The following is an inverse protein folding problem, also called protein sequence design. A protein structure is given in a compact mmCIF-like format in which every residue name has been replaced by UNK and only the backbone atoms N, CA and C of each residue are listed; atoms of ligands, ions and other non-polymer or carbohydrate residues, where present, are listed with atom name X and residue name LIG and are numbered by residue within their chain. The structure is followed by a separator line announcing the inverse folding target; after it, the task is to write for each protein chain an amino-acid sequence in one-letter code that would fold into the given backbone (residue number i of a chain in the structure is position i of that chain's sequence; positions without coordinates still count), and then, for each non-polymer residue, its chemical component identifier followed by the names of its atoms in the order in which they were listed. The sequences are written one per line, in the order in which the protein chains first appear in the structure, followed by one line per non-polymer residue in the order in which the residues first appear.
data_IF_435891356312
#
_entry.id   IF_435891356312
#
_cell.length_a   1.000
_cell.length_b   1.000
_cell.length_c   1.000
_cell.angle_alpha   90.00
_cell.angle_beta   90.00
_cell.angle_gamma   90.00
#
_symmetry.space_group_name_H-M   'P 1'
#
loop_
_entity.id
_entity.type
_entity.pdbx_description
1 polymer ?
#
# COMPACT_ATOMS: atom_id res chain seq x y z
N UNK A 1 -10.00 13.36 25.17
CA UNK A 1 -9.89 13.26 25.04
C UNK A 1 -9.69 12.61 23.75
N UNK A 2 -9.59 12.57 23.77
CA UNK A 2 -9.28 11.92 23.46
C UNK A 2 -9.53 11.27 22.39
N UNK A 3 -10.22 11.55 22.37
CA UNK A 3 -10.06 11.31 21.53
C UNK A 3 -10.26 9.80 21.12
N UNK A 4 -10.09 9.52 20.89
CA UNK A 4 -9.75 8.36 20.04
C UNK A 4 -10.08 8.34 19.42
N UNK A 5 -9.57 8.24 18.88
CA UNK A 5 -9.05 8.19 18.12
C UNK A 5 -9.64 7.95 16.92
N UNK A 6 -9.94 7.79 17.15
CA UNK A 6 -10.24 7.71 16.31
C UNK A 6 -10.40 6.48 16.42
N UNK A 7 -11.59 6.45 15.35
CA UNK A 7 -11.94 5.77 14.57
C UNK A 7 -11.84 6.34 13.39
N UNK A 8 -10.90 5.56 12.81
CA UNK A 8 -9.99 5.80 11.74
C UNK A 8 -11.22 6.12 10.75
N UNK A 9 -11.91 4.43 10.77
CA UNK A 9 -13.18 4.41 9.51
C UNK A 9 -14.22 5.62 9.39
N UNK A 10 -14.62 6.14 10.92
CA UNK A 10 -15.10 6.81 11.12
C UNK A 10 -14.70 8.14 10.90
N UNK A 11 -13.64 8.25 10.53
CA UNK A 11 -12.78 9.58 10.68
C UNK A 11 -12.15 10.05 9.32
N UNK A 12 -12.02 8.92 8.24
CA UNK A 12 -11.46 8.83 7.79
C UNK A 12 -11.80 8.54 6.05
N UNK A 13 -11.66 9.04 5.06
CA UNK A 13 -12.37 8.88 3.80
C UNK A 13 -11.61 7.50 3.00
N UNK A 14 -12.27 6.97 2.19
CA UNK A 14 -11.41 5.87 1.37
C UNK A 14 -10.37 7.02 0.71
N UNK A 15 -11.03 8.13 0.13
CA UNK A 15 -10.02 9.05 -0.75
C UNK A 15 -8.82 9.33 0.02
N UNK A 16 -8.99 10.08 1.55
CA UNK A 16 -7.96 10.03 2.48
C UNK A 16 -6.89 8.64 1.92
N UNK A 17 -6.90 7.35 2.65
CA UNK A 17 -6.35 6.63 2.25
C UNK A 17 -5.63 6.49 1.11
N UNK A 18 -6.39 6.86 -0.13
CA UNK A 18 -5.73 6.97 -1.20
C UNK A 18 -4.75 7.60 -1.29
N UNK A 19 -4.44 8.67 -0.84
CA UNK A 19 -3.68 9.86 -0.98
C UNK A 19 -2.71 9.59 0.02
N UNK A 20 -3.00 8.52 0.96
CA UNK A 20 -1.56 8.22 1.94
C UNK A 20 0.02 7.58 1.28
N UNK A 21 0.79 7.96 1.23
CA UNK A 21 2.39 8.02 0.53
C UNK A 21 2.63 6.64 1.42
N UNK A 22 2.22 5.68 0.94
CA UNK A 22 2.67 3.94 1.53
C UNK A 22 4.02 4.14 0.69
N UNK A 23 5.14 3.46 1.41
CA UNK A 23 6.55 2.69 1.10
C UNK A 23 6.32 1.98 -0.27
N UNK A 24 6.90 2.64 -1.64
CA UNK A 24 6.99 1.43 -2.73
C UNK A 24 8.62 1.30 -2.55
N UNK A 25 8.17 -0.62 -2.44
CA UNK A 25 9.50 -1.62 -3.25
C UNK A 25 9.68 -1.70 -4.31
N UNK A 26 10.59 -1.51 -4.50
CA UNK A 26 11.15 -2.22 -6.30
C UNK A 26 12.12 -2.84 -6.24
N UNK A 27 11.81 -4.39 -6.87
CA UNK A 27 13.14 -5.13 -6.46
C UNK A 27 12.87 -5.85 -7.44
N UNK A 28 14.64 -6.70 -7.96
CA UNK A 28 14.46 -7.53 -9.45
C UNK A 28 14.17 -8.66 -8.90
N UNK A 29 13.59 -9.94 -9.52
CA UNK A 29 13.27 -11.25 -9.21
C UNK A 29 14.05 -11.83 -9.87
N UNK A 30 14.40 -13.06 -9.78
CA UNK A 30 14.50 -14.22 -10.87
C UNK A 30 13.92 -15.44 -10.72
N UNK A 31 13.10 -15.70 -11.80
CA UNK A 31 11.92 -16.76 -11.40
C UNK A 31 12.13 -17.96 -13.22
N UNK A 32 13.20 -18.59 -12.57
CA UNK A 32 12.64 -19.91 -14.31
C UNK A 32 14.14 -19.13 -14.93
N UNK A 33 14.51 -18.65 -14.22
CA UNK A 33 15.86 -17.93 -15.71
C UNK A 33 15.14 -16.94 -15.97
N UNK A 34 14.33 -15.83 -15.41
CA UNK A 34 13.41 -15.03 -16.25
C UNK A 34 13.99 -13.81 -15.12
N UNK A 35 14.61 -12.49 -15.45
CA UNK A 35 14.28 -11.54 -14.68
C UNK A 35 13.10 -11.11 -15.00
N UNK A 36 12.30 -10.42 -13.59
CA UNK A 36 11.18 -9.82 -13.60
C UNK A 36 11.60 -8.56 -12.46
N UNK A 37 10.64 -7.56 -12.19
CA UNK A 37 10.47 -6.34 -11.53
C UNK A 37 9.82 -6.75 -10.71
N UNK A 38 9.44 -6.93 -9.28
CA UNK A 38 8.47 -6.89 -8.15
C UNK A 38 8.40 -5.39 -7.37
N UNK A 39 6.85 -5.08 -7.82
CA UNK A 39 6.78 -3.74 -6.65
C UNK A 39 5.82 -4.15 -5.93
N UNK A 40 5.91 -3.13 -4.39
CA UNK A 40 4.85 -3.95 -3.34
C UNK A 40 5.24 -2.78 -2.29
N UNK A 41 3.68 -2.50 -2.12
CA UNK A 41 3.61 -1.87 -0.49
C UNK A 41 3.41 -2.77 0.61
N UNK A 42 4.82 -2.89 0.98
CA UNK A 42 4.58 -3.85 2.16
C UNK A 42 4.06 -3.39 3.81
N UNK A 43 3.32 -2.07 3.66
CA UNK A 43 2.51 -1.79 4.55
C UNK A 43 0.98 -2.41 4.44
N UNK A 44 0.48 -2.96 3.47
CA UNK A 44 -0.52 -3.40 2.78
C UNK A 44 -0.65 -4.58 2.38
N UNK A 45 -1.17 -5.60 3.35
CA UNK A 45 -1.03 -7.37 2.72
C UNK A 45 -1.14 -7.75 1.98
N UNK A 46 -0.39 -8.18 1.05
CA UNK A 46 -0.85 -8.76 -0.42
C UNK A 46 -0.84 -7.74 -1.15
N UNK A 47 -0.10 -6.79 -1.14
CA UNK A 47 -0.01 -6.08 -2.11
C UNK A 47 1.16 -6.03 -3.00
N UNK A 48 1.05 -6.83 -3.71
CA UNK A 48 2.41 -6.74 -4.26
C UNK A 48 2.10 -7.24 -6.10
N UNK A 49 2.98 -6.53 -7.23
CA UNK A 49 2.72 -6.96 -8.16
C UNK A 49 3.97 -6.92 -9.33
N UNK A 50 4.30 -8.38 -10.33
CA UNK A 50 5.15 -8.63 -11.45
C UNK A 50 5.21 -8.14 -12.56
N UNK A 51 6.35 -8.21 -12.75
CA UNK A 51 6.35 -7.72 -14.37
C UNK A 51 7.44 -7.74 -14.96
N UNK A 52 7.74 -7.86 -16.37
CA UNK A 52 9.32 -7.54 -16.77
C UNK A 52 9.61 -5.90 -17.12
N UNK A 53 8.90 -5.11 -16.75
CA UNK A 53 9.51 -4.05 -16.59
C UNK A 53 8.92 -3.19 -15.69
N UNK A 54 9.63 -1.88 -15.26
CA UNK A 54 9.87 -1.16 -13.84
C UNK A 54 8.40 -0.52 -13.89
N UNK A 55 8.04 0.29 -14.80
CA UNK A 55 6.97 1.21 -14.90
C UNK A 55 5.18 -0.31 -15.09
N UNK A 56 5.90 -1.08 -15.60
CA UNK A 56 4.41 -2.01 -15.69
C UNK A 56 3.85 -2.50 -14.23
N UNK A 57 5.41 -2.88 -13.29
CA UNK A 57 5.32 -3.57 -12.13
C UNK A 57 4.49 -2.41 -11.05
N UNK A 58 5.04 -1.30 -11.49
CA UNK A 58 4.08 -0.07 -10.91
C UNK A 58 3.01 -0.06 -11.03
N UNK A 59 2.89 0.13 -12.52
CA UNK A 59 1.08 0.16 -12.46
C UNK A 59 0.07 -0.59 -12.53
N UNK A 60 0.55 -2.14 -11.95
CA UNK A 60 -0.04 -3.47 -11.86
C UNK A 60 -0.13 -2.83 -10.20
N UNK A 61 0.75 -2.46 -9.47
CA UNK A 61 0.78 -2.99 -7.86
C UNK A 61 -0.07 -1.55 -7.15
N UNK A 62 -0.35 -0.61 -8.27
CA UNK A 62 -1.20 0.75 -7.51
C UNK A 62 -2.72 0.04 -8.02
N UNK A 63 -3.22 -0.23 -9.01
CA UNK A 63 -4.26 -1.31 -9.33
C UNK A 63 -4.68 -2.23 -7.95
N UNK A 64 -3.60 -2.74 -7.16
CA UNK A 64 -3.75 -4.11 -6.01
C UNK A 64 -3.96 -2.49 -5.27
N UNK A 65 -2.97 -1.71 -4.81
CA UNK A 65 -3.22 -1.00 -3.88
C UNK A 65 -4.60 -0.30 -3.60
N UNK A 66 -4.91 0.10 -4.91
CA UNK A 66 -6.82 0.52 -5.00
C UNK A 66 -7.69 -0.37 -4.29
N UNK A 67 -7.36 -1.61 -5.10
CA UNK A 67 -8.97 -2.80 -4.44
C UNK A 67 -8.23 -3.22 -3.20
N UNK A 68 -7.40 -3.67 -2.99
CA UNK A 68 -6.97 -3.92 -1.18
C UNK A 68 -8.09 -2.37 -0.45
N UNK A 69 -7.07 -1.42 -0.58
CA UNK A 69 -7.83 -0.49 0.28
C UNK A 69 -9.47 -0.25 -0.08
N UNK A 70 -9.65 -0.31 -0.72
CA UNK A 70 -11.28 -0.26 -1.13
C UNK A 70 -11.83 -1.36 -0.54
N UNK A 71 -11.27 -2.68 -0.40
CA UNK A 71 -11.91 -3.95 0.24
C UNK A 71 -11.68 -3.28 1.84
N UNK A 72 -10.30 -3.33 2.26
CA UNK A 72 -10.71 -2.89 3.73
C UNK A 72 -11.55 -1.87 4.44
N UNK A 73 -11.90 -1.14 3.64
CA UNK A 73 -12.59 -0.06 4.05
C UNK A 73 -14.05 -0.41 3.60
N UNK A 74 -14.43 -0.86 2.57
CA UNK A 74 -15.97 -1.68 2.77
C UNK A 74 -15.98 -2.73 3.97
N UNK A 75 -15.10 -3.20 4.58
CA UNK A 75 -15.47 -4.25 5.31
C UNK A 75 -15.41 -3.59 6.54
N UNK A 76 -14.98 -2.04 6.15
CA UNK A 76 -14.65 -1.77 8.20
C UNK A 76 -13.13 -2.22 8.67
N UNK A 77 -12.24 -2.54 8.03
CA UNK A 77 -11.44 -3.92 8.53
C UNK A 77 -10.19 -2.37 8.97
N UNK A 78 -9.29 -2.18 9.78
CA UNK A 78 -8.33 -1.38 10.19
C UNK A 78 -7.30 -1.43 9.08
N UNK A 79 -7.19 -0.34 8.51
CA UNK A 79 -6.20 0.29 7.17
C UNK A 79 -4.96 0.78 7.90
N UNK A 80 -3.91 -0.15 7.21
CA UNK A 80 -2.46 0.21 7.84
C UNK A 80 -2.20 1.85 7.00
N UNK A 81 -1.04 2.14 8.07
CA UNK A 81 -0.92 3.87 7.78
C UNK A 81 1.03 3.68 8.20
N UNK A 82 1.52 4.24 6.77
CA UNK A 82 3.04 4.54 7.26
C UNK A 82 3.01 4.71 8.78
N UNK A 83 4.56 4.63 9.48
CA UNK A 83 4.66 5.25 10.98
C UNK A 83 5.06 6.70 10.50
N UNK A 84 4.50 7.62 10.73
CA UNK A 84 5.73 9.09 11.06
C UNK A 84 6.78 8.92 10.95
N UNK A 85 7.87 9.64 10.51
CA UNK A 85 9.30 9.83 10.25
C UNK A 85 9.32 10.33 11.81
N UNK A 86 10.54 9.34 12.44
CA UNK A 86 11.17 9.99 13.50
C UNK A 86 11.46 11.79 13.75
N UNK A 87 11.32 12.36 14.81
CA UNK A 87 11.67 13.70 14.38
C UNK A 87 12.62 13.83 15.34
N UNK A 88 13.41 15.37 15.32
CA UNK A 88 14.59 15.36 16.35
C UNK A 88 15.43 14.48 16.08
N UNK A 89 15.58 13.48 15.09
CA UNK A 89 16.72 12.79 14.65
C UNK A 89 17.88 13.91 14.14
#
# INVERSE_FOLDING_TARGET
MGAPPLEPEAAQSLAYYEAVPYVLVLESIERDGVWLRRAAYPELPGCVAEAPAALEAIEKVEVERHRILQQLWNRRAPIPVPRPPLRGV
#
